data_IF_672669437339
#
_entry.id   IF_672669437339
#
_cell.length_a   1.000
_cell.length_b   1.000
_cell.length_c   1.000
_cell.angle_alpha   90.00
_cell.angle_beta   90.00
_cell.angle_gamma   90.00
#
_symmetry.space_group_name_H-M   'P 1'
#
loop_
_entity.id
_entity.type
_entity.pdbx_description
1 polymer ?
#
# COMPACT_ATOMS: atom_id res chain seq x y z
N UNK A 1 -12.31 7.67 -0.33
CA UNK A 1 -11.49 6.48 -0.54
C UNK A 1 -11.91 5.18 -1.33
N UNK A 2 -10.89 4.65 -2.53
CA UNK A 2 -11.55 3.72 -3.31
C UNK A 2 -11.71 2.50 -2.21
N UNK A 3 -10.97 1.90 -1.08
CA UNK A 3 -11.39 0.91 -0.05
C UNK A 3 -11.17 1.93 0.96
N UNK A 4 -12.17 1.61 1.87
CA UNK A 4 -11.77 1.78 3.50
C UNK A 4 -11.65 1.08 4.31
N UNK A 5 -11.77 -0.31 3.63
CA UNK A 5 -11.07 -1.46 4.04
C UNK A 5 -10.92 -2.72 3.26
N UNK A 6 -9.78 -3.79 3.21
CA UNK A 6 -9.79 -4.86 2.66
C UNK A 6 -9.64 -5.52 3.56
N UNK A 7 -11.13 -6.76 3.19
CA UNK A 7 -10.90 -7.81 4.19
C UNK A 7 -10.82 -8.94 3.40
N UNK A 8 -9.72 -10.43 3.38
CA UNK A 8 -9.93 -11.14 2.94
C UNK A 8 -9.46 -12.69 3.92
N UNK A 9 -9.43 -13.67 3.34
CA UNK A 9 -8.92 -14.63 4.15
C UNK A 9 -8.21 -15.38 3.81
N UNK A 10 -6.69 -15.86 3.67
CA UNK A 10 -5.67 -16.47 2.99
C UNK A 10 -5.19 -17.55 4.29
N UNK A 11 -5.44 -18.42 4.64
CA UNK A 11 -5.22 -19.65 5.34
C UNK A 11 -3.93 -19.99 5.79
N UNK A 12 -2.89 -19.82 7.23
CA UNK A 12 -4.47 -19.28 8.64
C UNK A 12 -4.72 -18.19 8.63
N UNK A 13 -4.65 -17.08 8.03
CA UNK A 13 -4.56 -15.71 8.18
C UNK A 13 -5.91 -15.55 7.95
N UNK A 14 -6.52 -14.31 8.71
CA UNK A 14 -7.97 -13.53 7.99
C UNK A 14 -7.02 -12.00 8.16
N UNK A 15 -6.97 -11.53 7.48
CA UNK A 15 -6.92 -9.99 6.96
C UNK A 15 -8.11 -9.01 7.14
N UNK A 16 -7.68 -8.26 7.77
CA UNK A 16 -8.71 -6.96 8.05
C UNK A 16 -7.64 -5.56 7.98
N UNK A 17 -7.32 -5.10 6.91
CA UNK A 17 -6.77 -3.96 6.44
C UNK A 17 -7.60 -2.73 6.24
N UNK A 18 -7.26 -1.77 7.48
CA UNK A 18 -8.42 -0.40 7.31
C UNK A 18 -7.20 0.79 7.84
N UNK A 19 -8.08 1.44 6.53
CA UNK A 19 -7.08 3.18 6.00
C UNK A 19 -7.70 4.08 6.51
N UNK A 20 -6.62 5.15 6.99
CA UNK A 20 -7.32 6.10 7.57
C UNK A 20 -7.16 7.25 7.39
N UNK A 21 -6.00 7.32 5.88
CA UNK A 21 -5.92 8.12 4.98
C UNK A 21 -5.22 7.63 3.55
N UNK A 22 -5.54 8.41 2.86
CA UNK A 22 -5.47 8.37 0.88
C UNK A 22 -4.19 7.26 0.67
N UNK A 23 -3.18 8.03 1.58
CA UNK A 23 -1.15 7.19 1.30
C UNK A 23 -1.53 6.78 2.62
N UNK A 24 -1.02 5.28 2.78
CA UNK A 24 -0.53 4.85 3.96
C UNK A 24 0.78 3.88 3.59
N UNK A 25 1.64 4.33 4.02
CA UNK A 25 2.68 3.96 4.70
C UNK A 25 2.88 2.64 5.66
N UNK A 26 3.56 1.40 4.85
CA UNK A 26 3.41 0.29 5.37
C UNK A 26 4.89 -0.31 5.71
N UNK A 27 5.54 0.64 7.52
CA UNK A 27 6.58 0.33 7.56
C UNK A 27 7.38 -1.16 8.18
N UNK A 28 8.47 -0.99 8.73
CA UNK A 28 8.86 -2.37 9.03
C UNK A 28 9.89 -3.43 8.58
N UNK A 29 10.54 -4.14 8.82
CA UNK A 29 11.68 -4.86 8.25
C UNK A 29 10.66 -5.90 7.71
N UNK A 30 11.62 -6.40 6.32
CA UNK A 30 11.59 -7.85 5.93
C UNK A 30 11.19 -8.91 6.61
N UNK A 31 10.78 -9.32 7.66
CA UNK A 31 10.55 -10.22 8.17
C UNK A 31 8.92 -9.90 8.50
N UNK A 32 8.28 -8.87 8.28
CA UNK A 32 6.82 -8.31 9.01
C UNK A 32 5.92 -8.81 7.95
N UNK A 33 6.28 -9.76 7.30
CA UNK A 33 4.98 -10.56 6.04
C UNK A 33 4.91 -9.49 5.07
N UNK A 34 5.23 -8.41 4.05
CA UNK A 34 4.73 -7.42 3.18
C UNK A 34 4.66 -8.41 2.53
N UNK A 35 6.00 -9.35 2.07
CA UNK A 35 5.91 -9.79 0.60
C UNK A 35 5.19 -10.72 0.60
N UNK A 36 4.54 -11.47 1.56
CA UNK A 36 3.23 -12.47 1.47
C UNK A 36 1.64 -11.24 1.54
N UNK A 37 1.69 -10.22 2.00
CA UNK A 37 0.77 -9.86 1.61
C UNK A 37 0.75 -9.41 0.54
N UNK A 38 1.66 -8.53 -0.01
CA UNK A 38 1.99 -8.11 -1.77
C UNK A 38 1.53 -9.67 -2.76
N UNK A 39 1.78 -10.53 -2.80
CA UNK A 39 1.64 -11.29 -3.45
C UNK A 39 -0.20 -12.06 -3.29
N UNK A 40 -0.26 -11.67 -1.86
CA UNK A 40 -1.89 -12.12 -1.68
C UNK A 40 -2.82 -11.00 -2.31
N UNK A 41 -2.55 -9.97 -2.33
CA UNK A 41 -2.99 -8.54 -3.19
C UNK A 41 -3.04 -9.16 -4.59
N UNK A 42 -2.33 -9.15 -5.11
CA UNK A 42 -1.75 -9.92 -6.43
C UNK A 42 -3.20 -10.82 -7.09
N UNK A 43 -3.65 -11.81 -5.94
CA UNK A 43 -4.23 -12.76 -5.98
C UNK A 43 -6.00 -12.18 -5.76
N UNK A 44 -6.07 -11.12 -4.82
CA UNK A 44 -7.45 -10.52 -4.61
C UNK A 44 -7.89 -9.71 -5.69
N UNK A 45 -6.92 -8.96 -6.15
CA UNK A 45 -7.45 -7.88 -7.79
C UNK A 45 -7.93 -8.77 -8.35
N UNK A 46 -8.08 -9.93 -8.85
CA UNK A 46 -8.76 -10.47 -9.54
C UNK A 46 -10.16 -10.88 -9.28
N UNK A 47 -9.98 -10.26 -8.11
CA UNK A 47 -11.98 -10.83 -7.73
C UNK A 47 -12.80 -9.06 -8.13
N UNK A 48 -14.14 -9.64 -8.04
CA UNK A 48 -15.00 -8.43 -8.79
C UNK A 48 -14.78 -7.90 -7.60
N UNK A 49 -14.76 -7.68 -6.29
CA UNK A 49 -15.02 -6.38 -5.48
C UNK A 49 -13.49 -5.71 -4.96
N UNK A 50 -12.35 -6.39 -5.69
CA UNK A 50 -11.22 -5.99 -5.77
C UNK A 50 -10.19 -5.40 -6.79
N UNK A 51 -11.34 -5.43 -8.12
CA UNK A 51 -10.91 -5.18 -9.09
C UNK A 51 -9.71 -3.93 -9.45
N UNK A 52 -10.01 -3.21 -8.22
CA UNK A 52 -9.51 -1.88 -8.69
C UNK A 52 -7.97 -1.76 -8.08
N UNK A 53 -7.47 -2.59 -7.51
CA UNK A 53 -6.39 -3.29 -6.84
C UNK A 53 -5.15 -2.62 -8.28
N UNK A 54 -4.56 -1.97 -8.37
CA UNK A 54 -3.22 -2.07 -8.93
C UNK A 54 -1.87 -2.11 -8.04
N UNK A 55 -0.87 -2.83 -8.84
CA UNK A 55 0.22 -3.52 -7.83
C UNK A 55 1.40 -2.91 -9.16
N UNK A 56 2.03 -2.33 -8.12
CA UNK A 56 3.33 -2.16 -8.94
C UNK A 56 5.01 -2.84 -7.84
N UNK A 57 5.97 -3.49 -8.46
CA UNK A 57 7.29 -4.10 -7.81
C UNK A 57 8.45 -3.01 -9.11
N UNK A 58 9.38 -3.41 -8.69
CA UNK A 58 10.40 -3.97 -8.97
C UNK A 58 10.76 -4.51 -10.71
N UNK A 59 10.10 -5.36 -10.70
CA UNK A 59 9.71 -6.13 -11.91
C UNK A 59 8.82 -5.69 -12.85
N UNK A 60 7.84 -4.27 -12.37
CA UNK A 60 6.86 -3.72 -13.62
C UNK A 60 7.48 -3.48 -14.35
N UNK A 61 6.90 -3.77 -15.77
CA UNK A 61 7.49 -2.85 -17.19
C UNK A 61 6.72 -1.30 -17.42
N UNK A 62 7.42 -0.35 -17.56
CA UNK A 62 7.32 0.79 -17.37
C UNK A 62 6.46 1.56 -16.40
N UNK A 63 6.91 1.41 -15.07
CA UNK A 63 6.30 1.77 -13.81
C UNK A 63 6.08 2.81 -13.79
N UNK A 64 6.99 4.11 -14.33
CA UNK A 64 6.73 5.53 -14.22
C UNK A 64 5.64 6.03 -15.08
N UNK A 65 5.47 5.43 -16.00
CA UNK A 65 4.52 6.01 -17.28
C UNK A 65 3.13 5.17 -16.65
N UNK A 66 3.31 3.73 -16.28
CA UNK A 66 2.02 3.23 -16.18
C UNK A 66 1.27 3.73 -14.64
N UNK A 67 2.31 4.02 -13.93
CA UNK A 67 1.88 4.90 -12.33
C UNK A 67 0.72 6.13 -12.65
N UNK A 68 1.05 6.92 -13.91
CA UNK A 68 0.92 8.06 -14.12
C UNK A 68 -0.62 7.84 -14.85
N UNK A 69 -0.73 6.71 -15.30
CA UNK A 69 -1.85 6.76 -16.21
C UNK A 69 -3.19 6.04 -15.55
N UNK A 70 -2.92 5.69 -13.82
CA UNK A 70 -3.86 5.47 -13.39
C UNK A 70 -4.58 6.79 -12.34
N UNK A 71 -5.99 5.55 -12.24
CA UNK A 71 -7.16 6.98 -11.97
C UNK A 71 -8.38 6.53 -11.47
N UNK A 72 -8.32 6.66 -10.06
CA UNK A 72 -9.50 6.22 -9.32
C UNK A 72 -9.18 4.39 -8.84
N UNK A 73 -7.93 4.30 -8.34
CA UNK A 73 -7.67 3.49 -8.23
C UNK A 73 -6.62 2.83 -7.37
N UNK A 74 -6.95 1.95 -6.21
CA UNK A 74 -6.38 1.37 -4.75
C UNK A 74 -4.83 0.93 -5.77
N UNK A 75 -3.81 1.64 -5.45
CA UNK A 75 -1.84 1.45 -5.70
C UNK A 75 -1.42 0.66 -5.12
N UNK A 76 -0.50 0.04 -4.91
CA UNK A 76 0.25 -0.71 -3.95
C UNK A 76 1.53 -0.88 -4.70
N UNK A 77 2.20 0.17 -3.72
CA UNK A 77 3.95 -0.04 -4.56
C UNK A 77 4.36 -1.02 -3.55
N UNK A 78 5.59 -1.75 -4.03
CA UNK A 78 6.42 -2.20 -3.26
C UNK A 78 7.75 -1.36 -3.29
N UNK A 79 8.72 -1.75 -2.30
CA UNK A 79 10.38 -0.46 -1.99
C UNK A 79 9.70 0.60 -2.66
N UNK A 80 8.60 1.63 -2.22
CA UNK A 80 8.31 2.77 -2.91
C UNK A 80 9.67 3.52 -2.41
N UNK A 81 10.42 3.52 -1.88
CA UNK A 81 11.79 4.32 -1.56
C UNK A 81 12.65 4.48 -2.62
N UNK A 82 12.75 3.02 -3.21
CA UNK A 82 13.56 2.76 -4.63
C UNK A 82 13.15 3.44 -5.41
N UNK A 83 11.83 2.90 -5.94
CA UNK A 83 11.15 3.00 -7.11
C UNK A 83 10.45 4.77 -7.57
N UNK A 84 10.07 5.29 -6.36
CA UNK A 84 9.54 5.99 -6.85
C UNK A 84 10.78 7.42 -7.13
N UNK A 85 10.49 7.96 -8.18
CA UNK A 85 11.45 9.59 -8.55
C UNK A 85 10.57 10.74 -8.39
N UNK A 86 11.34 11.66 -8.50
CA UNK A 86 10.46 12.94 -8.48
C UNK A 86 9.26 12.99 -9.05
N UNK A 87 8.89 13.00 -10.03
CA UNK A 87 7.72 12.43 -11.13
C UNK A 87 6.88 12.34 -10.29
N UNK A 88 7.27 10.81 -9.81
CA UNK A 88 6.11 10.08 -9.33
C UNK A 88 5.26 10.83 -8.05
N UNK A 89 6.44 10.91 -7.17
CA UNK A 89 5.57 11.63 -5.93
C UNK A 89 4.85 12.79 -6.06
N UNK A 90 5.25 13.56 -7.11
CA UNK A 90 4.43 14.90 -7.56
C UNK A 90 3.29 14.38 -8.13
N UNK A 91 2.96 13.19 -8.86
CA UNK A 91 1.78 12.72 -9.46
C UNK A 91 1.00 12.34 -8.08
N UNK A 92 1.48 11.52 -6.80
CA UNK A 92 1.18 11.00 -5.67
C UNK A 92 0.52 11.83 -4.78
N UNK A 93 1.29 12.92 -5.35
CA UNK A 93 0.50 13.91 -4.30
C UNK A 93 -0.43 14.75 -5.06
N UNK A 94 -0.63 15.02 -5.82
CA UNK A 94 -1.64 16.16 -6.70
C UNK A 94 -2.40 15.07 -7.25
N UNK A 95 -2.46 14.27 -7.98
CA UNK A 95 -3.84 13.01 -7.95
C UNK A 95 -4.35 12.34 -7.18
N UNK A 96 -5.25 13.21 -6.57
CA UNK A 96 -6.17 13.35 -5.34
C UNK A 96 -7.40 11.91 -5.78
N UNK A 97 -7.55 11.30 -6.73
CA UNK A 97 -8.85 10.07 -6.83
C UNK A 97 -8.10 9.22 -6.49
N UNK A 98 -6.57 8.71 -6.53
CA UNK A 98 -6.07 7.34 -6.38
C UNK A 98 -5.58 7.37 -4.41
N UNK A 99 -5.64 6.05 -3.91
CA UNK A 99 -5.71 5.71 -2.80
C UNK A 99 -3.97 5.00 -3.09
N UNK A 100 -3.47 4.97 -2.19
CA UNK A 100 -2.04 4.43 -2.17
C UNK A 100 -1.84 3.74 -0.77
N UNK A 101 -1.36 2.23 -0.81
CA UNK A 101 -0.37 1.69 0.06
C UNK A 101 0.96 1.60 0.02
N UNK A 102 1.83 2.09 0.18
CA UNK A 102 3.43 1.79 -0.50
C UNK A 102 3.82 1.23 0.86
N UNK A 103 4.18 -0.31 0.39
CA UNK A 103 5.73 -0.63 1.78
C UNK A 103 7.34 0.03 1.35
N UNK A 104 7.67 0.39 2.24
CA UNK A 104 8.72 1.55 2.08
C UNK A 104 9.53 2.01 3.87
N UNK A 105 10.69 2.20 4.21
CA UNK A 105 11.17 2.29 5.13
C UNK A 105 10.84 4.04 5.46
N UNK A 106 11.34 4.30 4.43
CA UNK A 106 10.71 5.79 4.80
C UNK A 106 10.88 6.80 3.13
N UNK A 107 9.61 7.86 2.95
CA UNK A 107 9.17 8.14 1.22
C UNK A 107 9.02 9.44 1.78
N UNK A 108 10.21 10.56 1.52
CA UNK A 108 10.50 11.54 1.92
C UNK A 108 9.96 12.56 0.64
N UNK A 109 8.96 13.45 0.46
CA UNK A 109 8.43 14.26 -0.75
C UNK A 109 7.07 13.88 -0.53
N UNK A 110 6.26 13.03 -0.02
CA UNK A 110 4.72 12.62 -0.05
C UNK A 110 3.98 13.49 1.00
N UNK A 111 3.19 13.62 0.92
CA UNK A 111 1.85 14.27 1.77
C UNK A 111 1.50 13.70 2.37
N UNK A 112 2.60 12.86 3.72
CA UNK A 112 1.86 11.90 4.84
C UNK A 112 1.40 12.70 5.92
N UNK A 113 0.55 11.89 6.43
CA UNK A 113 0.06 12.30 8.22
C UNK A 113 0.93 11.77 8.90
N UNK A 114 0.61 11.96 10.23
CA UNK A 114 0.52 11.03 11.74
C UNK A 114 -0.29 9.44 10.92
N UNK A 115 -1.08 9.73 10.71
CA UNK A 115 -2.16 8.14 10.80
C UNK A 115 -1.29 7.90 9.01
N UNK A 116 -0.71 7.98 8.53
CA UNK A 116 -0.16 7.27 7.57
C UNK A 116 0.66 6.25 7.24
N UNK A 117 1.41 6.88 8.67
CA UNK A 117 2.86 5.43 9.01
C UNK A 117 2.03 4.40 10.04
N UNK A 118 2.16 3.29 8.99
CA UNK A 118 1.17 2.06 9.89
C UNK A 118 2.55 0.71 9.72
N UNK A 119 2.29 0.11 10.32
CA UNK A 119 3.08 -1.69 10.67
C UNK A 119 1.91 -2.97 10.63
N UNK A 120 2.39 -3.78 9.46
CA UNK A 120 1.50 -4.93 9.84
C UNK A 120 1.31 -5.43 11.44
N UNK A 121 0.44 -5.75 11.83
CA UNK A 121 0.47 -6.81 12.90
C UNK A 121 -0.47 -8.13 13.05
N UNK A 122 0.27 -9.00 13.33
CA UNK A 122 -0.63 -10.78 13.49
C UNK A 122 -0.96 -10.64 14.87
N UNK A 123 -1.74 -11.47 15.45
CA UNK A 123 -2.47 -11.77 16.61
C UNK A 123 -3.49 -12.70 16.72
N UNK A 124 -2.94 -13.95 16.98
CA UNK A 124 -4.07 -15.05 16.94
C UNK A 124 -3.89 -15.02 15.50
N UNK A 125 -3.65 -15.00 14.40
CA UNK A 125 -3.89 -15.54 12.67
C UNK A 125 -4.90 -14.01 12.24
N UNK A 126 -4.95 -13.25 12.96
CA UNK A 126 -5.50 -12.19 12.29
C UNK A 126 -4.32 -11.01 12.26
N UNK A 127 -4.46 -10.39 10.95
CA UNK A 127 -3.50 -9.77 10.26
C UNK A 127 -4.22 -8.06 10.09
N UNK A 128 -3.66 -7.29 10.80
CA UNK A 128 -4.81 -5.73 11.16
C UNK A 128 -2.80 -4.72 10.73
N UNK A 129 -3.73 -3.54 10.29
CA UNK A 129 -2.81 -2.67 10.63
C UNK A 129 -2.64 -1.27 11.27
N UNK A 130 -2.02 -1.60 12.45
CA UNK A 130 -1.46 -0.68 13.27
C UNK A 130 -0.95 0.35 13.36
N UNK A 131 -1.15 1.98 13.69
CA UNK A 131 -0.85 3.07 13.78
C UNK A 131 0.70 3.21 14.71
N UNK A 132 2.05 3.73 13.67
CA UNK A 132 3.13 3.75 14.46
C UNK A 132 3.30 4.47 14.91
N UNK A 133 3.73 4.73 16.15
CA UNK A 133 3.83 5.95 16.63
C UNK A 133 5.32 6.72 16.13
N UNK A 134 4.81 7.62 15.86
CA UNK A 134 6.30 8.24 15.13
C UNK A 134 6.99 9.81 15.80
N UNK A 135 7.82 8.98 16.89
CA UNK A 135 8.49 10.51 17.70
C UNK A 135 9.32 11.35 16.97
N UNK A 136 9.03 12.50 17.19
CA UNK A 136 9.12 14.01 16.55
C UNK A 136 10.03 14.05 17.15
#
# INVERSE_FOLDING_TARGET
>A
MIYDTIEFRAEPFSYFLSFADRITLVRGDSATGKTYLYQMLEDLKMTEKYQNIKLFNYKSDDFHNSLKKCRKQFIVIDNADLLLDDADRFFINFETGNQYMLFARNCDGLNLSAESFVVLNETDYQVTLIRELVSV
#
